data_IF_340386202220
#
_entry.id   IF_340386202220
#
_cell.length_a   1.000
_cell.length_b   1.000
_cell.length_c   1.000
_cell.angle_alpha   90.00
_cell.angle_beta   90.00
_cell.angle_gamma   90.00
#
_symmetry.space_group_name_H-M   'P 1'
#
loop_
_entity.id
_entity.type
_entity.pdbx_description
1 polymer ?
#
# COMPACT_ATOMS: atom_id res chain seq x y z
N UNK A 1 -7.68 -2.76 -10.34
CA UNK A 1 -8.06 -1.68 -9.54
C UNK A 1 -8.95 -0.77 -10.19
N UNK A 2 -9.43 0.53 -9.73
CA UNK A 2 -10.15 1.76 -10.32
C UNK A 2 -10.39 1.96 -11.25
N UNK A 3 -8.50 2.13 -11.57
CA UNK A 3 -7.88 2.62 -12.94
C UNK A 3 -8.14 2.09 -13.90
N UNK A 4 -8.44 0.80 -14.42
CA UNK A 4 -8.59 -0.29 -15.44
C UNK A 4 -6.95 -0.99 -15.89
N UNK A 5 -5.95 -0.76 -15.08
CA UNK A 5 -4.56 -1.27 -15.12
C UNK A 5 -4.71 -2.34 -13.98
N UNK A 6 -4.08 -3.50 -13.77
CA UNK A 6 -3.26 -4.61 -13.86
C UNK A 6 -2.98 -3.98 -12.40
N UNK A 7 -3.12 -4.79 -10.82
CA UNK A 7 -2.63 -4.11 -9.64
C UNK A 7 -1.50 -5.24 -9.58
N UNK A 8 -0.11 -4.82 -8.98
CA UNK A 8 1.37 -4.77 -8.94
C UNK A 8 1.02 -5.47 -7.41
N UNK A 9 1.31 -6.71 -6.84
CA UNK A 9 1.65 -6.78 -5.83
C UNK A 9 2.96 -6.21 -4.98
N UNK A 10 2.50 -5.48 -4.06
CA UNK A 10 3.42 -5.01 -2.81
C UNK A 10 4.09 -3.30 -3.71
N UNK A 11 3.21 -3.33 -4.60
CA UNK A 11 3.58 -2.20 -5.40
C UNK A 11 2.52 -1.05 -5.93
N UNK A 12 1.14 -2.02 -6.05
CA UNK A 12 -0.44 -0.88 -5.88
C UNK A 12 -0.44 -0.52 -4.88
N UNK A 13 -0.77 0.32 -4.10
CA UNK A 13 -2.31 1.17 -3.14
C UNK A 13 -3.66 1.36 -3.44
N UNK A 14 -4.15 1.21 -2.30
CA UNK A 14 -6.10 2.22 -2.49
C UNK A 14 -5.32 3.02 -1.31
N UNK A 15 -6.39 4.26 -2.08
CA UNK A 15 -6.49 5.47 -0.98
C UNK A 15 -7.68 6.41 -1.63
N UNK A 16 -8.22 7.30 -0.41
CA UNK A 16 -8.87 7.98 -0.54
C UNK A 16 -8.79 8.72 -1.88
N UNK A 17 -9.37 8.91 -3.43
CA UNK A 17 -9.24 9.87 -4.17
C UNK A 17 -9.39 11.23 -4.11
N UNK A 18 -10.09 11.28 -2.86
CA UNK A 18 -10.45 12.75 -2.28
C UNK A 18 -9.76 14.26 -1.75
N UNK A 19 -8.21 12.86 -1.37
CA UNK A 19 -7.02 13.45 -0.43
C UNK A 19 -6.06 13.13 -1.68
N UNK A 20 -6.08 11.97 -2.06
CA UNK A 20 -4.47 11.51 -2.84
C UNK A 20 -5.18 11.08 -4.26
N UNK A 21 -3.79 11.76 -5.53
CA UNK A 21 -3.82 11.57 -6.70
C UNK A 21 -3.32 10.45 -6.68
N UNK A 22 -4.96 9.79 -7.82
CA UNK A 22 -4.42 8.73 -8.62
C UNK A 22 -3.56 8.87 -9.45
N UNK A 23 -2.83 7.59 -9.60
CA UNK A 23 -1.19 7.15 -10.14
C UNK A 23 0.11 7.56 -9.63
N UNK A 24 -0.40 7.87 -8.65
CA UNK A 24 0.86 9.03 -8.12
C UNK A 24 1.38 7.95 -7.54
N UNK A 25 3.16 8.52 -7.54
CA UNK A 25 4.10 7.75 -7.13
C UNK A 25 4.54 8.40 -5.48
N UNK A 26 4.25 7.31 -4.53
CA UNK A 26 4.21 7.78 -3.39
C UNK A 26 5.88 6.88 -2.57
N UNK A 27 6.09 6.79 -1.82
CA UNK A 27 7.02 6.46 -0.85
C UNK A 27 6.01 5.84 0.59
N UNK A 28 6.33 4.82 0.63
CA UNK A 28 5.82 4.10 2.25
C UNK A 28 6.67 3.38 3.34
N UNK A 29 6.64 4.36 4.54
CA UNK A 29 7.11 3.72 5.36
C UNK A 29 6.26 2.78 6.40
N UNK A 30 6.18 1.94 7.10
CA UNK A 30 5.63 0.85 7.55
C UNK A 30 6.29 -0.68 7.81
N UNK A 31 5.14 -1.61 8.70
CA UNK A 31 5.63 -2.64 8.88
C UNK A 31 5.01 -3.60 8.38
N UNK A 32 5.88 -4.99 8.12
CA UNK A 32 5.47 -6.20 7.53
C UNK A 32 5.51 -7.08 8.35
N UNK A 33 4.56 -8.40 8.28
CA UNK A 33 4.29 -9.50 8.79
C UNK A 33 5.96 -10.49 8.52
N UNK A 34 6.55 -11.09 9.44
CA UNK A 34 7.20 -12.10 8.85
C UNK A 34 6.58 -13.36 9.29
N UNK A 35 6.08 -14.37 8.23
CA UNK A 35 5.40 -15.33 8.30
C UNK A 35 6.46 -16.27 8.45
N UNK A 36 6.04 -17.48 9.31
CA UNK A 36 6.91 -18.88 9.64
C UNK A 36 6.55 -19.73 8.63
N UNK A 37 6.95 -21.00 8.62
CA UNK A 37 6.54 -22.20 7.83
C UNK A 37 5.17 -23.10 7.96
N UNK A 38 4.67 -22.74 9.45
CA UNK A 38 3.10 -22.63 9.66
C UNK A 38 2.03 -21.81 9.36
N UNK A 39 2.22 -20.85 8.37
CA UNK A 39 1.70 -19.78 8.03
C UNK A 39 1.07 -18.69 9.33
N UNK A 40 1.91 -19.05 10.28
CA UNK A 40 1.78 -18.08 11.70
C UNK A 40 2.43 -16.85 11.23
N UNK A 41 2.14 -15.49 11.78
CA UNK A 41 2.72 -14.51 12.35
C UNK A 41 4.10 -14.39 13.22
N UNK A 42 5.13 -14.51 13.19
CA UNK A 42 6.38 -14.77 13.81
C UNK A 42 6.86 -13.85 14.53
N UNK A 43 6.70 -12.46 13.49
CA UNK A 43 7.19 -11.36 13.98
C UNK A 43 6.58 -10.46 12.70
N UNK A 44 6.84 -8.79 12.95
CA UNK A 44 6.74 -7.36 12.59
C UNK A 44 8.34 -6.85 12.30
N UNK A 45 8.53 -6.58 10.48
CA UNK A 45 9.51 -6.11 10.56
C UNK A 45 9.57 -4.63 9.68
N UNK A 46 10.33 -3.61 10.54
CA UNK A 46 10.13 -2.43 9.36
C UNK A 46 10.26 -2.68 7.74
N UNK A 47 9.66 -1.67 7.07
CA UNK A 47 9.47 -2.05 5.48
C UNK A 47 8.88 -0.77 5.04
N UNK A 48 9.73 -0.47 4.01
CA UNK A 48 9.78 1.07 3.37
C UNK A 48 9.72 0.33 1.88
N UNK A 49 9.09 1.13 0.64
CA UNK A 49 9.13 1.12 -0.79
C UNK A 49 8.54 2.11 -1.27
N UNK A 50 8.89 2.24 -2.84
CA UNK A 50 7.99 2.60 -3.40
C UNK A 50 6.49 2.15 -4.12
N UNK A 51 5.68 3.01 -4.02
CA UNK A 51 4.44 2.29 -5.16
C UNK A 51 3.44 3.30 -5.77
N UNK A 52 2.70 2.75 -6.10
CA UNK A 52 1.64 3.65 -6.88
C UNK A 52 0.27 3.70 -6.43
N UNK A 53 -0.29 5.02 -6.33
CA UNK A 53 -2.40 4.75 -5.84
C UNK A 53 -2.61 4.07 -7.24
N UNK A 54 -3.16 3.10 -7.40
CA UNK A 54 -3.97 2.18 -8.82
C UNK A 54 -5.23 2.15 -8.58
N UNK A 55 -5.45 2.62 -7.30
CA UNK A 55 -6.94 1.52 -6.63
C UNK A 55 -7.79 2.64 -5.66
N UNK A 56 -8.73 2.48 -5.60
CA UNK A 56 -9.71 3.25 -4.85
C UNK A 56 -10.69 2.08 -3.86
N UNK A 57 -10.94 2.37 -2.36
CA UNK A 57 -12.02 1.35 -1.64
C UNK A 57 -13.30 1.98 -1.29
N UNK A 58 -14.54 0.91 -1.19
CA UNK A 58 -14.90 2.02 -0.89
C UNK A 58 -14.98 2.17 1.25
N UNK A 59 -14.00 1.38 1.54
CA UNK A 59 -13.99 1.32 2.99
C UNK A 59 -12.73 2.00 3.48
N UNK A 60 -11.57 2.24 2.47
CA UNK A 60 -10.61 3.26 2.53
C UNK A 60 -11.25 4.36 2.41
N UNK A 61 -11.58 5.52 3.50
CA UNK A 61 -12.04 6.89 3.41
C UNK A 61 -11.14 7.67 4.68
N UNK A 62 -10.53 9.02 4.06
CA UNK A 62 -9.94 10.00 5.00
C UNK A 62 -8.85 10.04 4.80
N UNK A 63 -8.34 10.94 5.38
CA UNK A 63 -6.87 11.42 5.39
C UNK A 63 -6.31 9.94 5.80
N UNK A 64 -5.02 9.84 5.69
CA UNK A 64 -3.75 8.83 6.40
C UNK A 64 -4.32 7.30 6.61
N UNK A 65 -5.44 6.62 5.58
CA UNK A 65 -5.20 5.39 5.27
C UNK A 65 -5.12 5.14 4.43
N UNK A 66 -4.50 3.64 3.90
CA UNK A 66 -3.63 3.17 3.03
C UNK A 66 -4.17 1.74 2.99
N UNK A 67 -4.76 1.10 1.83
CA UNK A 67 -4.26 -0.66 1.96
C UNK A 67 -3.04 -0.84 0.65
N UNK A 68 -2.70 -1.84 0.78
CA UNK A 68 -1.31 -2.34 0.43
C UNK A 68 -1.63 -3.91 -0.62
N UNK A 69 -1.92 -3.55 -1.87
CA UNK A 69 -2.38 -5.28 -2.34
C UNK A 69 -1.18 -5.96 -2.15
N UNK A 70 -1.10 -6.90 -1.42
CA UNK A 70 -0.04 -8.07 -1.52
C UNK A 70 -0.06 -9.29 -2.20
N UNK A 71 -0.93 -8.79 -3.68
CA UNK A 71 -1.12 -9.82 -4.60
C UNK A 71 -2.26 -10.96 -3.84
N UNK A 72 -1.98 -12.61 -3.71
CA UNK A 72 -2.95 -13.28 -4.03
C UNK A 72 -1.90 -14.63 -3.26
N UNK A 73 -2.74 -15.56 -2.55
CA UNK A 73 -2.08 -16.57 -1.79
C UNK A 73 -1.60 -16.33 -0.58
N UNK A 74 -1.25 -17.70 0.04
CA UNK A 74 -1.47 -17.10 1.83
C UNK A 74 -0.74 -16.36 2.31
N UNK A 75 0.38 -15.88 1.87
CA UNK A 75 1.00 -14.76 2.61
C UNK A 75 0.21 -13.83 2.60
N UNK A 76 -0.47 -13.50 1.01
CA UNK A 76 -1.22 -11.86 0.85
C UNK A 76 -2.20 -12.07 1.39
N UNK A 77 -3.13 -13.28 1.52
CA UNK A 77 -4.13 -13.14 2.77
C UNK A 77 -3.72 -13.21 4.51
N UNK A 78 -2.58 -13.61 4.77
CA UNK A 78 -2.10 -13.06 6.16
C UNK A 78 -2.13 -11.92 6.20
N UNK A 79 -0.86 -10.98 5.17
CA UNK A 79 -0.42 -9.69 5.36
C UNK A 79 -1.85 -8.96 5.26
N UNK A 80 -2.91 -9.13 4.40
CA UNK A 80 -4.08 -7.92 4.25
C UNK A 80 -4.30 -8.02 5.94
N UNK A 81 -4.92 -9.61 6.52
CA UNK A 81 -5.92 -9.69 6.89
C UNK A 81 -5.10 -9.36 8.36
N UNK A 82 -4.18 -9.16 8.83
CA UNK A 82 -3.28 -8.57 9.79
C UNK A 82 -2.87 -7.40 10.15
N UNK A 83 -2.58 -6.79 8.62
CA UNK A 83 -2.35 -5.34 8.78
C UNK A 83 -2.77 -4.26 9.36
N UNK A 84 -2.48 -3.82 10.44
CA UNK A 84 -3.46 -2.76 10.57
C UNK A 84 -1.96 -1.39 11.44
N UNK A 85 -1.05 -1.54 10.82
CA UNK A 85 0.06 -0.50 11.28
C UNK A 85 -0.02 0.88 11.25
N UNK A 86 0.24 1.85 12.26
CA UNK A 86 0.49 2.93 11.29
C UNK A 86 1.82 3.06 10.88
N UNK A 87 1.70 4.09 9.68
CA UNK A 87 2.96 3.98 8.74
C UNK A 87 3.26 5.63 8.22
N UNK A 88 3.90 5.75 7.62
CA UNK A 88 4.47 7.00 6.61
C UNK A 88 3.62 7.02 4.94
N UNK A 89 3.19 7.60 4.18
CA UNK A 89 3.41 7.92 2.85
C UNK A 89 3.79 9.15 2.20
N UNK A 90 4.47 9.11 1.52
CA UNK A 90 5.20 10.39 0.78
C UNK A 90 5.10 10.37 -0.58
N UNK A 91 4.34 11.82 -0.81
CA UNK A 91 4.36 11.53 -2.56
C UNK A 91 5.05 12.08 -2.84
N UNK A 92 5.76 12.29 -4.11
CA UNK A 92 6.41 12.83 -4.86
C UNK A 92 5.67 13.35 -6.09
N UNK A 93 6.16 14.63 -5.82
CA UNK A 93 5.57 16.00 -6.56
C UNK A 93 6.88 16.32 -7.46
N UNK A 94 6.33 16.67 -8.69
CA UNK A 94 7.28 17.39 -9.24
C UNK A 94 7.31 18.58 -9.14
N UNK A 95 8.98 19.43 -9.04
CA UNK A 95 8.86 20.56 -8.87
C UNK A 95 8.32 21.46 -10.24
N UNK A 96 7.94 22.60 -10.17
CA UNK A 96 7.25 23.42 -11.19
C UNK A 96 8.39 23.54 -12.13
N UNK A 97 9.58 23.57 -11.71
CA UNK A 97 10.39 24.32 -12.56
C UNK A 97 11.49 23.01 -13.21
N UNK A 98 11.30 22.38 -13.04
CA UNK A 98 11.81 20.79 -13.11
C UNK A 98 12.07 20.01 -14.57
N UNK A 99 11.44 21.26 -15.48
CA UNK A 99 11.35 21.08 -17.14
C UNK A 99 12.39 22.28 -18.09
#
# INVERSE_FOLDING_TARGET
GYLGVKLTPGRSIALDRRFYPLSGLAFIETQKPIVNGSGQIHDWIKFSRFVLNHDTGGAIRGPGRADLFWGNGTFAEIAAGHMQHTGRIYFLVLKPDAV
#
